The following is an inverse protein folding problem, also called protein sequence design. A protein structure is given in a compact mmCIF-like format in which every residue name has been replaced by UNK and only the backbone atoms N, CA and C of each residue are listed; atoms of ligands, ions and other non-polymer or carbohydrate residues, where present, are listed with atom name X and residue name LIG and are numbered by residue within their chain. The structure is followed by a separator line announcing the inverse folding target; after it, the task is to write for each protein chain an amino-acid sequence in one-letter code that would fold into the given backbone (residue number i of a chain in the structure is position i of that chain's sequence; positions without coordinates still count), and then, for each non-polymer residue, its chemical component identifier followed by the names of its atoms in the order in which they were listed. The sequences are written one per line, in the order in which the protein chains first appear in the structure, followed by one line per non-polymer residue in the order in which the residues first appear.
data_IF_159497093719
#
_entry.id   IF_159497093719
#
_cell.length_a   1.000
_cell.length_b   1.000
_cell.length_c   1.000
_cell.angle_alpha   90.00
_cell.angle_beta   90.00
_cell.angle_gamma   90.00
#
_symmetry.space_group_name_H-M   'P 1'
#
loop_
_entity.id
_entity.type
_entity.pdbx_description
1 polymer ?
#
# COMPACT_ATOMS: atom_id res chain seq x y z
N UNK A 1 -17.03 -17.59 6.59
CA UNK A 1 -16.08 -17.78 7.41
C UNK A 1 -16.01 -16.15 7.62
N UNK A 2 -15.49 -15.70 8.89
CA UNK A 2 -15.06 -13.86 9.38
C UNK A 2 -13.88 -14.57 9.61
N UNK A 3 -12.87 -13.80 8.16
CA UNK A 3 -11.73 -13.62 8.85
C UNK A 3 -11.56 -12.21 8.89
N UNK A 4 -11.06 -11.82 10.50
CA UNK A 4 -10.33 -10.80 10.46
C UNK A 4 -9.62 -10.36 9.83
N UNK A 5 -9.83 -9.66 8.83
CA UNK A 5 -9.00 -8.88 7.59
C UNK A 5 -8.51 -7.65 8.36
N UNK A 6 -6.85 -7.71 8.95
CA UNK A 6 -6.67 -6.50 9.43
C UNK A 6 -6.29 -5.41 8.62
N UNK A 7 -6.90 -4.72 7.73
CA UNK A 7 -6.65 -4.19 6.94
C UNK A 7 -5.85 -2.60 7.24
N UNK A 8 -4.78 -2.49 6.53
CA UNK A 8 -3.91 -1.52 6.84
C UNK A 8 -3.95 -0.16 6.41
N UNK A 9 -4.01 -0.69 4.98
CA UNK A 9 -4.03 0.56 3.90
C UNK A 9 -4.71 -0.11 2.89
N UNK A 10 -5.37 0.96 2.19
CA UNK A 10 -6.42 1.06 0.62
C UNK A 10 -5.90 1.75 -0.38
N UNK A 11 -5.49 1.27 -1.11
CA UNK A 11 -5.47 2.22 -2.59
C UNK A 11 -6.91 2.11 -3.86
N UNK A 12 -6.78 3.04 -5.10
CA UNK A 12 -7.62 2.91 -5.77
C UNK A 12 -7.18 2.65 -7.09
N UNK A 13 -7.09 1.54 -7.75
CA UNK A 13 -6.56 1.76 -9.06
C UNK A 13 -7.24 1.67 -10.08
N UNK A 14 -7.65 2.19 -11.52
CA UNK A 14 -8.13 1.85 -12.52
C UNK A 14 -9.56 1.59 -12.30
N UNK A 15 -10.46 1.87 -11.31
CA UNK A 15 -11.67 1.55 -11.26
C UNK A 15 -11.78 0.79 -10.06
N UNK A 16 -10.44 0.21 -9.23
CA UNK A 16 -10.85 -1.04 -8.34
C UNK A 16 -9.91 -0.72 -6.96
N UNK A 17 -10.92 -0.84 -6.02
CA UNK A 17 -10.34 -0.71 -4.95
C UNK A 17 -9.24 -2.38 -4.06
N UNK A 18 -8.51 -2.01 -3.57
CA UNK A 18 -7.34 -2.74 -3.42
C UNK A 18 -6.82 -2.11 -2.15
N UNK A 19 -6.89 -3.48 -1.29
CA UNK A 19 -6.17 -3.23 0.24
C UNK A 19 -4.97 -4.15 0.47
N UNK A 20 -4.61 -3.81 1.65
CA UNK A 20 -2.92 -4.27 2.08
C UNK A 20 -3.49 -4.59 3.18
N UNK A 21 -3.28 -5.91 4.15
CA UNK A 21 -3.22 -6.18 5.26
C UNK A 21 -1.86 -6.27 6.26
N UNK A 22 -2.07 -6.06 7.10
CA UNK A 22 -1.08 -6.02 8.34
C UNK A 22 -0.33 -7.86 7.92
N UNK A 23 1.17 -7.66 8.22
CA UNK A 23 1.68 -8.93 8.40
C UNK A 23 1.32 -9.92 8.90
N UNK A 24 1.10 -11.09 8.44
CA UNK A 24 0.72 -12.10 9.42
C UNK A 24 1.90 -13.01 9.46
N UNK A 25 1.46 -13.49 10.77
CA UNK A 25 2.71 -14.35 11.21
C UNK A 25 4.00 -14.13 10.90
N UNK A 26 4.01 -12.67 11.17
CA UNK A 26 5.40 -11.72 11.25
C UNK A 26 6.12 -11.56 10.27
N UNK A 27 5.40 -12.16 8.69
CA UNK A 27 6.43 -11.84 7.21
C UNK A 27 5.58 -11.54 6.26
N UNK A 28 4.36 -11.91 6.35
CA UNK A 28 3.93 -11.38 4.17
C UNK A 28 2.73 -10.61 5.08
N UNK A 29 2.20 -9.68 3.84
CA UNK A 29 1.50 -8.83 3.88
C UNK A 29 0.61 -9.23 2.69
N UNK A 30 -0.71 -9.62 2.71
CA UNK A 30 -1.76 -9.85 1.14
C UNK A 30 -1.99 -9.11 0.67
N UNK A 31 -2.25 -8.72 -0.72
CA UNK A 31 -2.72 -7.83 -1.38
C UNK A 31 -4.38 -8.56 -1.98
N UNK A 32 -5.22 -8.04 -1.47
CA UNK A 32 -6.71 -7.83 -1.95
C UNK A 32 -7.10 -7.05 -2.73
N UNK A 33 -7.80 -7.67 -3.68
CA UNK A 33 -9.21 -6.93 -4.70
C UNK A 33 -10.07 -6.88 -3.82
N UNK A 34 -10.86 -5.84 -4.35
CA UNK A 34 -12.22 -5.99 -4.25
C UNK A 34 -13.13 -6.21 -5.27
N UNK A 35 -13.52 -7.57 -5.58
CA UNK A 35 -14.30 -8.15 -6.58
C UNK A 35 -15.46 -7.51 -6.60
N UNK A 36 -16.24 -6.93 -5.88
CA UNK A 36 -17.70 -6.70 -6.45
C UNK A 36 -17.82 -5.18 -4.79
N UNK A 37 -18.06 -4.38 -5.60
CA UNK A 37 -18.72 -3.50 -5.09
C UNK A 37 -19.64 -2.82 -4.89
N UNK A 38 -20.76 -3.52 -4.08
CA UNK A 38 -22.26 -3.36 -4.22
C UNK A 38 -22.68 -2.70 -2.50
N UNK A 39 -23.25 -1.76 -2.53
CA UNK A 39 -23.71 -1.52 -1.01
C UNK A 39 -24.91 -2.51 -0.24
N UNK A 40 -25.29 -3.32 -1.66
CA UNK A 40 -26.40 -4.22 -0.68
C UNK A 40 -26.20 -5.68 -0.32
N UNK A 41 -24.97 -5.82 -1.15
CA UNK A 41 -24.44 -7.32 -1.08
C UNK A 41 -23.02 -7.27 -0.38
N UNK A 42 -22.96 -8.49 0.24
CA UNK A 42 -21.82 -9.02 0.40
C UNK A 42 -20.70 -8.76 -0.48
N UNK A 43 -19.29 -7.74 0.04
CA UNK A 43 -18.12 -7.48 -0.52
C UNK A 43 -17.36 -8.83 0.00
N UNK A 44 -16.67 -8.89 -1.79
CA UNK A 44 -15.70 -10.02 -1.90
C UNK A 44 -14.33 -9.66 -1.77
N UNK A 45 -13.53 -9.87 -1.11
CA UNK A 45 -11.84 -10.08 -1.22
C UNK A 45 -11.55 -10.72 -2.08
N UNK A 46 -10.54 -10.79 -3.18
CA UNK A 46 -9.83 -11.89 -3.73
C UNK A 46 -8.49 -11.59 -3.63
N UNK A 47 -7.40 -12.21 -3.17
CA UNK A 47 -6.23 -12.65 -2.89
C UNK A 47 -5.65 -12.76 -4.28
N UNK A 48 -4.85 -11.07 -4.17
CA UNK A 48 -4.11 -11.27 -5.56
C UNK A 48 -2.59 -11.57 -5.37
N UNK A 49 -2.26 -11.17 -4.97
CA UNK A 49 -0.36 -11.08 -4.10
C UNK A 49 -0.07 -11.26 -2.72
N UNK A 50 1.00 -11.78 -2.62
CA UNK A 50 1.58 -11.97 -1.11
C UNK A 50 3.42 -11.21 -1.61
N UNK A 51 3.40 -10.38 -0.40
CA UNK A 51 4.33 -9.99 -0.50
C UNK A 51 5.02 -9.64 1.15
N UNK A 52 6.97 -10.38 0.72
CA UNK A 52 6.97 -9.61 2.77
C UNK A 52 7.96 -8.62 2.49
N UNK A 53 7.13 -6.98 3.25
CA UNK A 53 8.06 -6.33 3.50
C UNK A 53 9.43 -6.32 4.73
N UNK A 54 9.41 -5.19 4.75
CA UNK A 54 10.70 -4.97 5.97
C UNK A 54 10.05 -5.00 7.38
N UNK A 55 9.06 -3.97 7.28
CA UNK A 55 8.23 -4.10 8.12
C UNK A 55 7.10 -3.92 8.40
N UNK A 56 6.01 -3.67 9.07
CA UNK A 56 4.38 -3.64 8.96
C UNK A 56 3.75 -2.78 8.01
N UNK A 57 2.93 -2.72 7.33
CA UNK A 57 2.48 -1.47 5.80
C UNK A 57 1.17 -0.56 6.73
N UNK A 58 1.66 0.44 6.20
CA UNK A 58 1.03 1.53 7.72
C UNK A 58 0.14 2.39 6.58
N UNK A 59 0.15 2.77 5.87
CA UNK A 59 -0.51 3.48 4.11
C UNK A 59 0.21 3.03 2.71
N UNK A 60 -0.90 3.18 1.54
CA UNK A 60 -0.95 2.95 0.66
C UNK A 60 -1.26 3.98 -0.30
N UNK A 61 -0.14 4.36 -1.80
CA UNK A 61 -1.13 5.39 -2.60
C UNK A 61 -1.00 5.21 -3.98
N UNK A 62 -1.93 4.93 -4.90
CA UNK A 62 -1.81 4.57 -5.99
C UNK A 62 -2.14 5.64 -6.73
N UNK A 63 -1.07 6.74 -7.90
CA UNK A 63 -1.66 7.50 -8.83
C UNK A 63 0.10 7.83 -9.63
N UNK A 64 -0.14 8.22 -11.13
CA UNK A 64 0.99 8.10 -11.92
C UNK A 64 1.34 6.90 -12.17
N UNK A 65 0.83 6.04 -12.33
CA UNK A 65 1.39 4.46 -12.66
C UNK A 65 2.38 4.16 -11.41
N UNK A 66 1.91 4.51 -10.57
CA UNK A 66 3.03 4.42 -9.46
C UNK A 66 1.91 3.67 -8.34
N UNK A 67 2.58 2.82 -7.44
CA UNK A 67 1.83 2.25 -5.92
C UNK A 67 3.14 2.55 -4.91
N UNK A 68 2.92 3.50 -4.16
CA UNK A 68 3.35 3.58 -2.91
C UNK A 68 2.59 2.95 -1.84
N UNK A 69 3.81 2.38 -1.26
CA UNK A 69 3.15 1.66 0.17
C UNK A 69 4.67 1.97 1.45
N UNK A 70 3.91 2.42 2.41
CA UNK A 70 4.54 3.24 3.35
C UNK A 70 4.68 1.81 4.62
N UNK A 71 6.09 1.38 5.23
CA UNK A 71 5.78 0.47 6.17
C UNK A 71 6.61 1.63 7.54
N UNK A 72 6.65 1.37 8.54
CA UNK A 72 6.93 1.77 9.61
C UNK A 72 8.92 2.38 9.18
N UNK A 73 9.93 1.31 8.71
CA UNK A 73 10.97 1.89 8.17
C UNK A 73 11.24 2.69 6.73
N UNK A 74 10.38 2.22 5.92
CA UNK A 74 10.56 2.82 4.46
C UNK A 74 9.38 2.86 3.97
N UNK A 75 9.36 3.53 2.54
CA UNK A 75 8.64 3.74 1.72
C UNK A 75 9.28 3.15 0.23
N UNK A 76 8.39 1.99 -0.42
CA UNK A 76 8.35 1.46 -1.01
C UNK A 76 7.34 2.07 -2.70
N UNK A 77 8.20 1.58 -3.67
CA UNK A 77 7.52 2.28 -4.79
C UNK A 77 7.63 1.18 -6.13
N UNK A 78 6.50 0.68 -6.47
CA UNK A 78 6.56 0.05 -7.31
C UNK A 78 5.83 0.86 -8.84
N UNK A 79 6.40 0.57 -9.79
CA UNK A 79 6.15 1.04 -11.09
C UNK A 79 5.05 -0.14 -12.06
N UNK A 80 3.95 0.26 -12.12
CA UNK A 80 2.95 -0.45 -12.60
C UNK A 80 3.52 -0.69 -14.11
N UNK A 81 3.96 -1.91 -14.20
CA UNK A 81 3.53 -2.76 -15.60
C UNK A 81 2.87 -3.98 -15.95
N UNK A 82 1.92 -3.57 -16.70
CA UNK A 82 0.39 -4.10 -16.99
C UNK A 82 1.15 -6.08 -17.35
N UNK A 83 2.23 -5.76 -17.56
CA UNK A 83 2.70 -7.13 -18.35
C UNK A 83 3.07 -8.05 -16.69
N UNK A 84 3.09 -7.53 -15.95
CA UNK A 84 3.68 -8.70 -14.40
C UNK A 84 2.26 -8.21 -13.37
N UNK A 85 2.82 -9.31 -12.12
CA UNK A 85 1.90 -8.55 -11.03
C UNK A 85 2.29 -7.57 -10.39
N UNK A 86 1.52 -6.92 -9.45
CA UNK A 86 1.63 -5.20 -8.98
C UNK A 86 3.28 -5.14 -8.19
N UNK A 87 3.45 -6.12 -7.28
CA UNK A 87 4.92 -6.30 -6.99
C UNK A 87 5.85 -6.76 -7.34
N UNK A 88 5.74 -7.31 -8.68
CA UNK A 88 6.70 -8.00 -9.63
C UNK A 88 7.21 -6.98 -10.88
N UNK A 89 7.36 -5.81 -10.66
CA UNK A 89 7.56 -4.42 -11.40
C UNK A 89 8.73 -3.78 -11.03
N UNK A 90 9.40 -2.82 -11.29
CA UNK A 90 10.55 -2.42 -10.75
C UNK A 90 10.21 -1.70 -9.42
N UNK A 91 11.01 -1.73 -8.80
CA UNK A 91 10.94 -1.50 -7.40
C UNK A 91 12.30 -0.31 -7.04
N UNK A 92 11.07 0.71 -6.28
CA UNK A 92 12.55 1.66 -5.73
C UNK A 92 11.96 1.67 -4.14
N UNK A 93 13.31 1.76 -3.43
CA UNK A 93 13.04 1.73 -1.68
C UNK A 93 14.24 2.38 -0.71
N UNK A 94 13.03 3.38 -0.09
CA UNK A 94 14.11 4.39 0.05
C UNK A 94 13.96 4.04 1.76
N UNK A 95 14.99 4.26 2.40
CA UNK A 95 15.27 3.89 4.02
C UNK A 95 14.82 5.44 4.61
N UNK A 96 14.37 5.53 5.83
CA UNK A 96 14.13 6.61 6.57
C UNK A 96 14.14 6.55 7.87
N UNK A 97 14.50 7.61 8.82
CA UNK A 97 14.21 7.70 10.30
C UNK A 97 13.27 8.15 10.47
N UNK A 98 12.10 8.09 11.12
CA UNK A 98 10.73 8.67 11.58
C UNK A 98 10.01 7.75 11.93
N UNK A 99 9.55 8.30 13.25
CA UNK A 99 8.73 7.43 14.13
C UNK A 99 7.05 7.38 13.92
N UNK A 100 6.60 6.12 13.57
CA UNK A 100 5.25 6.26 13.48
C UNK A 100 4.34 7.05 12.68
N UNK A 101 5.00 6.70 11.07
CA UNK A 101 4.11 7.19 10.32
C UNK A 101 3.04 6.28 9.58
N UNK A 102 1.86 7.14 9.64
CA UNK A 102 0.22 6.81 8.97
C UNK A 102 0.11 6.98 8.17
N UNK A 103 0.62 8.25 7.24
CA UNK A 103 0.27 8.41 5.97
C UNK A 103 1.00 8.93 4.33
N UNK A 104 1.02 8.11 3.51
CA UNK A 104 1.16 8.76 2.27
C UNK A 104 0.67 9.06 1.40
N UNK A 105 0.82 9.96 0.53
CA UNK A 105 0.08 10.72 -0.70
C UNK A 105 1.47 11.52 -1.97
N UNK A 106 1.22 11.29 -3.21
CA UNK A 106 1.22 11.36 -4.18
C UNK A 106 0.80 12.92 -4.46
N UNK A 107 1.86 14.18 -4.25
CA UNK A 107 1.71 15.34 -5.10
C UNK A 107 1.43 15.08 -6.47
N UNK A 108 2.72 14.56 -6.95
CA UNK A 108 3.17 14.76 -8.36
C UNK A 108 3.77 13.33 -8.51
N UNK A 109 4.08 13.14 -10.12
CA UNK A 109 4.70 12.00 -10.10
C UNK A 109 6.12 11.48 -9.86
N UNK A 110 6.60 12.70 -9.51
CA UNK A 110 8.16 12.46 -8.52
C UNK A 110 8.19 13.05 -7.22
N UNK A 111 7.38 12.96 -6.57
CA UNK A 111 7.05 13.48 -5.23
C UNK A 111 6.26 12.81 -4.19
N UNK A 112 6.39 12.40 -2.73
CA UNK A 112 5.40 11.67 -2.08
C UNK A 112 5.35 12.77 -0.99
N UNK A 113 4.11 13.13 -0.19
CA UNK A 113 4.00 13.58 1.39
C UNK A 113 3.86 12.36 2.45
N UNK A 114 4.95 12.25 3.21
CA UNK A 114 4.37 11.28 4.42
C UNK A 114 4.64 11.70 5.85
N UNK A 115 3.27 11.65 6.43
CA UNK A 115 2.36 12.20 7.94
C UNK A 115 3.10 11.55 8.95
N UNK A 116 3.57 11.43 10.02
CA UNK A 116 3.64 10.98 10.74
C UNK A 116 2.47 11.04 12.23
N UNK A 117 2.40 10.19 13.18
CA UNK A 117 1.57 10.54 13.83
C UNK A 117 1.32 11.73 14.56
N UNK A 118 2.36 12.43 15.27
CA UNK A 118 2.63 13.83 15.88
C UNK A 118 1.77 14.79 14.97
N UNK A 119 1.63 14.78 13.53
CA UNK A 119 1.50 15.73 12.49
C UNK A 119 2.66 16.08 11.65
N UNK A 120 3.96 15.39 11.85
CA UNK A 120 5.01 16.19 11.09
C UNK A 120 4.88 15.62 9.62
N UNK A 121 5.29 16.31 9.17
CA UNK A 121 5.28 16.35 7.53
C UNK A 121 6.58 15.96 6.43
N UNK A 122 6.34 14.98 5.98
CA UNK A 122 7.73 14.63 5.39
C UNK A 122 7.36 14.98 3.76
N UNK A 123 8.34 15.36 3.05
CA UNK A 123 8.50 15.75 1.85
C UNK A 123 9.85 14.87 1.12
N UNK A 124 9.34 14.06 -0.13
CA UNK A 124 10.44 13.04 -0.37
C UNK A 124 10.15 13.01 -1.80
N UNK A 125 11.15 13.39 -2.42
CA UNK A 125 11.07 13.35 -4.08
C UNK A 125 12.02 12.21 -4.20
N UNK A 126 11.28 11.41 -5.30
CA UNK A 126 11.31 9.97 -5.50
C UNK A 126 12.87 9.87 -6.90
#
# INVERSE_FOLDING_TARGET
MNYSMDVEAVFWKEGELFALTKRFRGRETNLFKLSKLDSEANNEFQLVQKIDFDDEVTAADYAFGKLAVLTYKSLWIFNDDETVDMFDGEISHYEFEADQVESVTFIDSETVMIVEESGEIYRLKL
#
